data_IF_125807821682
#
_entry.id   IF_125807821682
#
_cell.length_a   1.000
_cell.length_b   1.000
_cell.length_c   1.000
_cell.angle_alpha   90.00
_cell.angle_beta   90.00
_cell.angle_gamma   90.00
#
_symmetry.space_group_name_H-M   'P 1'
#
loop_
_entity.id
_entity.type
_entity.pdbx_description
1 polymer ?
#
# COMPACT_ATOMS: atom_id res chain seq x y z
N UNK A 1 19.66 9.63 -11.46
CA UNK A 1 19.25 8.66 -11.52
C UNK A 1 20.82 8.01 -10.99
N UNK A 2 21.96 7.29 -10.91
CA UNK A 2 23.35 6.71 -10.76
C UNK A 2 23.37 7.21 -9.09
N UNK A 3 23.54 8.95 -9.17
CA UNK A 3 24.07 9.44 -8.33
C UNK A 3 22.93 9.63 -6.85
N UNK A 4 21.70 9.67 -7.20
CA UNK A 4 20.43 9.32 -6.40
C UNK A 4 20.14 8.28 -5.71
N UNK A 5 20.36 7.49 -6.29
CA UNK A 5 20.15 5.55 -5.69
C UNK A 5 21.63 5.91 -5.34
N UNK A 6 23.14 5.66 -5.18
CA UNK A 6 24.11 6.26 -4.57
C UNK A 6 23.64 7.05 -3.54
N UNK A 7 23.50 7.83 -3.24
CA UNK A 7 22.78 8.65 -2.00
C UNK A 7 21.95 7.61 -1.14
N UNK A 8 21.17 7.35 -1.73
CA UNK A 8 19.83 6.63 -1.10
C UNK A 8 20.48 5.21 -0.35
N UNK A 9 21.17 4.95 -0.75
CA UNK A 9 22.22 3.53 -0.58
C UNK A 9 23.37 3.79 0.33
N UNK A 10 23.74 5.04 0.53
CA UNK A 10 24.41 5.32 1.79
C UNK A 10 24.14 6.07 3.13
N UNK A 11 22.22 6.06 3.00
CA UNK A 11 21.94 6.63 4.05
C UNK A 11 21.98 8.22 4.25
N UNK A 12 22.41 8.72 3.10
CA UNK A 12 23.39 10.54 2.78
C UNK A 12 21.81 11.16 2.78
N UNK A 13 20.95 10.77 2.63
CA UNK A 13 19.64 11.58 2.75
C UNK A 13 18.44 11.48 3.72
N UNK A 14 17.99 12.54 4.13
CA UNK A 14 16.87 12.49 5.16
C UNK A 14 15.50 11.64 4.71
N UNK A 15 14.54 11.40 5.49
CA UNK A 15 13.58 10.74 4.75
C UNK A 15 12.51 11.41 3.72
N UNK A 16 12.61 12.73 3.77
CA UNK A 16 11.55 13.68 3.27
C UNK A 16 12.23 14.06 1.97
N UNK A 17 13.65 13.79 2.33
CA UNK A 17 14.56 13.91 0.78
C UNK A 17 14.53 12.86 -0.16
N UNK A 18 14.78 11.65 0.71
CA UNK A 18 14.27 10.51 -0.18
C UNK A 18 12.88 10.11 -1.20
N UNK A 19 12.07 10.78 -0.36
CA UNK A 19 11.04 10.41 -1.13
C UNK A 19 10.77 11.58 -2.17
N UNK A 20 11.78 12.62 -1.69
CA UNK A 20 11.19 13.99 -3.05
C UNK A 20 12.12 13.57 -3.92
N UNK A 21 13.34 12.89 -3.99
CA UNK A 21 14.24 12.49 -4.89
C UNK A 21 13.16 10.85 -5.72
N UNK A 22 12.78 9.95 -5.16
CA UNK A 22 11.92 9.23 -5.62
C UNK A 22 10.33 9.35 -6.23
N UNK A 23 10.01 10.81 -5.94
CA UNK A 23 8.86 11.55 -6.48
C UNK A 23 9.32 11.97 -7.82
N UNK A 24 10.91 12.49 -7.98
CA UNK A 24 11.02 13.63 -9.14
C UNK A 24 11.91 12.07 -9.90
N UNK A 25 12.39 10.56 -9.71
CA UNK A 25 12.83 10.06 -10.43
C UNK A 25 11.30 9.38 -11.32
N UNK A 26 10.32 9.13 -10.16
CA UNK A 26 9.20 8.71 -11.15
C UNK A 26 8.56 9.86 -12.09
N UNK A 27 8.94 10.89 -12.06
CA UNK A 27 8.35 12.23 -12.94
C UNK A 27 9.01 12.09 -13.98
N UNK A 28 10.54 11.63 -14.15
CA UNK A 28 11.48 11.85 -14.93
C UNK A 28 11.53 10.40 -15.77
N UNK A 29 11.25 9.44 -15.11
CA UNK A 29 10.94 7.77 -15.81
C UNK A 29 9.75 7.40 -15.85
N UNK A 30 8.79 7.70 -15.33
CA UNK A 30 7.82 7.06 -15.00
C UNK A 30 7.84 5.73 -14.48
N UNK A 31 6.45 6.20 -13.43
CA UNK A 31 6.29 5.31 -11.96
C UNK A 31 6.95 3.18 -12.57
N UNK A 32 6.54 3.25 -13.53
CA UNK A 32 6.38 1.73 -14.46
C UNK A 32 8.31 1.85 -14.97
N UNK A 33 8.81 2.44 -14.82
CA UNK A 33 10.23 2.40 -15.74
C UNK A 33 11.06 2.27 -14.32
N UNK A 34 10.60 3.20 -13.27
CA UNK A 34 11.08 2.87 -11.77
C UNK A 34 11.40 1.62 -11.10
N UNK A 35 10.06 1.44 -10.82
CA UNK A 35 9.45 -0.25 -10.46
C UNK A 35 10.28 -1.40 -11.45
N UNK A 36 10.50 -1.24 -12.51
CA UNK A 36 11.15 -2.28 -13.36
C UNK A 36 12.37 -2.21 -13.70
N UNK A 37 12.70 -1.09 -12.76
CA UNK A 37 14.28 -1.07 -13.08
C UNK A 37 15.13 -1.33 -11.39
N UNK A 38 14.28 -0.87 -10.58
CA UNK A 38 14.45 -0.87 -9.01
C UNK A 38 14.32 -1.24 -7.93
N UNK A 39 12.83 -2.19 -8.16
CA UNK A 39 11.72 -2.53 -7.25
C UNK A 39 12.28 -3.80 -6.36
N UNK A 40 13.60 -4.58 -7.07
CA UNK A 40 14.40 -5.37 -5.80
C UNK A 40 15.65 -5.12 -5.35
N UNK A 41 15.49 -3.69 -4.89
CA UNK A 41 16.01 -2.95 -4.00
C UNK A 41 15.27 -2.26 -3.01
N UNK A 42 13.88 -1.55 -3.68
CA UNK A 42 13.64 -0.77 -2.49
C UNK A 42 12.56 -1.19 -1.33
N UNK A 43 13.77 -0.57 -0.38
CA UNK A 43 13.46 -0.38 1.01
C UNK A 43 12.73 0.19 1.75
N UNK A 44 11.14 0.44 2.32
CA UNK A 44 10.34 1.59 2.45
C UNK A 44 11.15 1.71 3.99
N UNK A 45 11.88 2.94 4.04
CA UNK A 45 12.31 3.64 5.25
C UNK A 45 11.59 4.04 6.06
N UNK A 46 10.29 4.09 6.13
CA UNK A 46 9.28 3.77 7.33
C UNK A 46 9.16 2.62 7.77
N UNK A 47 9.60 1.26 7.08
CA UNK A 47 9.19 0.00 7.44
C UNK A 47 8.60 -0.50 9.42
N UNK A 48 9.84 -0.16 10.25
CA UNK A 48 9.45 0.11 11.64
C UNK A 48 8.05 0.79 11.87
N UNK A 49 7.89 1.72 11.71
CA UNK A 49 6.61 2.06 12.02
C UNK A 49 5.76 1.80 11.24
N UNK A 50 5.34 1.55 10.04
CA UNK A 50 4.34 0.73 9.44
C UNK A 50 3.89 -0.44 10.36
N UNK A 51 5.44 -1.36 10.60
CA UNK A 51 4.86 -2.59 11.53
C UNK A 51 4.56 -2.35 12.39
N UNK A 52 4.95 -1.16 12.94
CA UNK A 52 4.20 -1.39 14.58
C UNK A 52 2.74 -0.89 14.64
N UNK A 53 2.23 -0.11 13.75
CA UNK A 53 1.52 0.51 13.40
C UNK A 53 0.20 -0.69 13.20
N UNK A 54 0.83 -1.53 12.42
CA UNK A 54 0.07 -2.99 11.60
C UNK A 54 -0.07 -4.08 12.73
N UNK A 55 0.98 -3.71 14.11
CA UNK A 55 0.21 -4.63 14.95
C UNK A 55 -0.54 -4.34 16.11
N UNK A 56 0.08 -3.09 16.33
CA UNK A 56 -0.97 -2.22 16.99
C UNK A 56 -2.77 -2.28 16.38
N UNK A 57 -2.89 -2.37 15.06
CA UNK A 57 -3.83 -2.34 14.36
C UNK A 57 -4.20 -3.98 14.58
N UNK A 58 -3.93 -4.35 14.51
CA UNK A 58 -4.52 -6.33 14.75
C UNK A 58 -5.04 -6.37 16.12
N UNK A 59 -4.11 -6.07 16.65
CA UNK A 59 -4.73 -5.88 18.65
C UNK A 59 -5.46 -5.24 18.78
N UNK A 60 -5.69 -3.87 18.35
CA UNK A 60 -6.76 -2.92 19.09
C UNK A 60 -8.36 -2.91 18.08
N UNK A 61 -8.34 -2.80 16.85
CA UNK A 61 -8.73 -3.33 15.40
C UNK A 61 -9.68 -4.61 15.44
N UNK A 62 -8.67 -5.85 15.71
CA UNK A 62 -8.74 -7.27 15.58
C UNK A 62 -9.07 -7.53 13.59
N UNK A 63 -7.94 -7.14 13.29
CA UNK A 63 -7.65 -7.33 11.97
C UNK A 63 -6.99 -9.12 11.74
N UNK A 64 -8.03 -9.41 11.35
CA UNK A 64 -7.91 -10.71 10.99
C UNK A 64 -8.91 -11.21 9.83
N UNK A 65 -8.96 -12.45 9.32
CA UNK A 65 -9.86 -12.99 8.14
C UNK A 65 -8.75 -13.40 6.97
N UNK A 66 -9.75 -12.77 5.90
CA UNK A 66 -9.14 -12.98 4.38
C UNK A 66 -8.86 -10.95 4.25
N UNK A 67 -7.05 -11.45 4.09
CA UNK A 67 -7.02 -9.35 3.87
C UNK A 67 -6.53 -9.48 2.44
N UNK A 68 -6.89 -8.47 1.85
CA UNK A 68 -5.79 -8.39 0.53
C UNK A 68 -4.97 -7.32 0.82
N UNK A 69 -3.85 -7.49 0.59
CA UNK A 69 -2.22 -6.31 0.90
C UNK A 69 -2.33 -5.61 -0.82
N UNK A 70 -3.22 -4.91 -0.96
CA UNK A 70 -3.29 -3.88 -1.84
C UNK A 70 -2.09 -2.91 -2.28
N UNK A 71 -1.65 -3.31 -3.24
CA UNK A 71 -0.07 -2.20 -3.63
C UNK A 71 0.99 -3.60 -2.48
N UNK A 72 1.25 -4.51 -2.62
CA UNK A 72 1.65 -5.33 -1.79
C UNK A 72 3.66 -5.16 -1.66
N UNK A 73 3.99 -4.54 -2.52
CA UNK A 73 5.42 -4.52 -3.09
C UNK A 73 6.03 -5.89 -2.39
N UNK A 74 6.89 -6.12 -1.25
CA UNK A 74 7.45 -7.28 -1.09
C UNK A 74 7.26 -7.84 0.26
N UNK A 75 5.93 -7.73 0.27
CA UNK A 75 4.71 -8.24 1.52
C UNK A 75 4.75 -7.89 3.18
N UNK A 76 5.03 -6.65 3.44
CA UNK A 76 5.81 -5.91 4.46
C UNK A 76 3.84 -5.98 5.42
N UNK A 77 3.25 -5.59 4.66
CA UNK A 77 2.19 -5.88 5.36
C UNK A 77 1.80 -7.28 5.55
N UNK A 78 1.68 -8.35 4.36
CA UNK A 78 1.23 -9.77 4.62
C UNK A 78 2.11 -10.55 5.55
N UNK A 79 3.51 -9.97 5.91
CA UNK A 79 4.11 -11.00 6.61
C UNK A 79 3.82 -10.78 8.33
N UNK A 80 3.27 -9.03 8.83
CA UNK A 80 2.41 -9.10 9.57
C UNK A 80 1.11 -10.15 9.71
N UNK A 81 0.22 -10.35 8.95
CA UNK A 81 -0.85 -11.55 9.15
C UNK A 81 -0.65 -12.89 8.51
N UNK A 82 0.44 -13.48 8.68
CA UNK A 82 1.29 -14.25 8.42
C UNK A 82 0.49 -15.60 8.81
N UNK A 83 -0.74 -15.54 9.64
CA UNK A 83 -1.50 -16.33 10.30
C UNK A 83 -2.59 -16.09 9.67
N UNK A 84 -2.91 -15.28 8.89
CA UNK A 84 -4.20 -15.01 7.92
C UNK A 84 -4.53 -15.70 6.59
N UNK A 85 -5.95 -15.48 6.03
CA UNK A 85 -5.45 -15.51 4.45
C UNK A 85 -5.27 -14.29 4.10
N UNK A 86 -3.99 -14.21 3.36
CA UNK A 86 -3.82 -12.57 2.93
C UNK A 86 -3.47 -13.36 1.45
N UNK A 87 -3.75 -12.13 0.32
CA UNK A 87 -3.35 -12.36 -0.85
C UNK A 87 -3.02 -10.86 -1.24
N UNK A 88 -2.03 -10.75 -2.20
CA UNK A 88 -1.18 -9.70 -2.50
C UNK A 88 -1.61 -9.17 -4.11
N UNK A 89 -1.84 -8.17 -4.09
CA UNK A 89 -1.86 -7.15 -5.30
C UNK A 89 -0.94 -6.36 -5.55
N UNK A 90 -0.26 -6.24 -6.89
CA UNK A 90 1.20 -5.45 -7.11
C UNK A 90 1.15 -5.73 -8.48
N UNK A 91 1.36 -4.77 -9.47
CA UNK A 91 1.96 -5.11 -10.84
C UNK A 91 3.38 -5.29 -11.23
N UNK A 92 4.10 -5.13 -10.27
CA UNK A 92 5.55 -5.32 -10.27
C UNK A 92 6.18 -6.23 -9.72
N UNK A 93 5.72 -6.57 -8.35
CA UNK A 93 6.37 -6.81 -7.44
C UNK A 93 5.85 -8.33 -7.05
N UNK A 94 5.13 -9.09 -7.81
CA UNK A 94 4.35 -10.13 -7.86
C UNK A 94 6.01 -11.76 -6.98
N UNK A 95 6.81 -11.75 -8.17
CA UNK A 95 7.94 -12.89 -8.05
C UNK A 95 8.59 -12.39 -6.48
N UNK A 96 8.80 -11.61 -6.35
CA UNK A 96 9.32 -10.74 -4.99
C UNK A 96 8.47 -11.28 -3.60
N UNK A 97 7.34 -10.56 -4.13
CA UNK A 97 5.90 -10.63 -3.23
C UNK A 97 5.76 -12.46 -2.52
N UNK A 98 5.65 -13.41 -3.71
CA UNK A 98 5.33 -14.57 -3.44
C UNK A 98 6.59 -15.09 -2.43
N UNK A 99 7.99 -15.02 -3.23
CA UNK A 99 9.00 -15.32 -2.30
C UNK A 99 9.53 -15.28 -1.25
N UNK A 100 8.87 -13.98 -0.47
CA UNK A 100 8.90 -13.14 0.80
C UNK A 100 7.78 -13.66 1.54
N UNK A 101 6.67 -14.22 0.99
CA UNK A 101 5.62 -13.93 2.15
C UNK A 101 5.05 -15.71 1.63
N UNK A 102 4.71 -16.43 0.83
CA UNK A 102 4.68 -17.94 0.30
C UNK A 102 3.17 -17.34 0.27
N UNK A 103 2.50 -16.39 0.23
CA UNK A 103 1.35 -15.81 -0.32
C UNK A 103 0.78 -15.56 -1.79
N UNK A 104 -0.18 -15.86 -2.20
CA UNK A 104 -0.42 -15.53 -4.04
C UNK A 104 -0.55 -14.42 -4.44
N UNK A 105 0.37 -14.06 -5.45
CA UNK A 105 0.01 -12.61 -5.92
C UNK A 105 -0.48 -12.22 -7.32
N UNK A 106 -1.53 -11.52 -7.40
CA UNK A 106 -1.79 -11.42 -8.63
C UNK A 106 -1.45 -9.59 -9.20
N UNK A 107 -1.05 -9.27 -10.80
CA UNK A 107 -0.33 -8.70 -11.57
C UNK A 107 -1.71 -7.56 -11.55
N UNK A 108 -1.92 -6.65 -10.98
CA UNK A 108 -2.78 -5.75 -11.22
C UNK A 108 -2.61 -4.37 -10.63
N UNK A 109 -2.89 -3.41 -11.17
CA UNK A 109 -3.38 -1.72 -11.54
C UNK A 109 -4.01 -1.38 -10.60
N UNK A 110 -3.76 -0.41 -10.29
CA UNK A 110 -5.54 0.26 -10.03
C UNK A 110 -6.85 0.21 -10.76
N UNK A 111 -5.99 0.64 -12.18
CA UNK A 111 -7.11 1.15 -13.50
C UNK A 111 -7.52 -0.59 -13.60
N UNK A 112 -7.07 -1.87 -13.54
CA UNK A 112 -7.37 -3.16 -13.88
C UNK A 112 -8.69 -3.24 -12.60
N UNK A 113 -8.11 -3.19 -11.39
CA UNK A 113 -9.21 -3.12 -10.60
C UNK A 113 -10.48 -2.06 -10.86
N UNK A 114 -10.24 -0.73 -11.63
CA UNK A 114 -11.40 -0.18 -12.00
C UNK A 114 -12.53 -0.74 -12.55
N UNK A 115 -11.29 -1.02 -13.92
CA UNK A 115 -12.71 -1.87 -14.96
C UNK A 115 -12.99 -3.32 -14.45
N UNK A 116 -12.28 -4.12 -13.81
CA UNK A 116 -12.50 -5.40 -13.59
C UNK A 116 -12.90 -5.75 -12.44
N UNK A 117 -12.70 -5.01 -11.39
CA UNK A 117 -13.41 -5.11 -9.42
C UNK A 117 -12.14 -6.14 -9.16
N UNK A 118 -12.60 -6.46 -7.62
CA UNK A 118 -12.24 -7.67 -7.84
C UNK A 118 -13.15 -8.75 -7.77
N UNK A 119 -12.69 -10.01 -7.42
CA UNK A 119 -12.52 -11.25 -7.78
C UNK A 119 -13.46 -12.01 -6.37
N UNK A 120 -12.92 -11.30 -5.46
CA UNK A 120 -13.48 -12.27 -4.38
C UNK A 120 -13.63 -11.24 -2.79
N UNK A 121 -14.00 -11.46 -1.78
CA UNK A 121 -14.58 -10.94 -0.80
C UNK A 121 -13.74 -10.82 0.25
N UNK A 122 -13.30 -10.56 0.58
CA UNK A 122 -12.43 -9.36 2.07
C UNK A 122 -12.97 -9.16 3.47
N UNK A 123 -11.95 -9.16 4.41
CA UNK A 123 -12.57 -9.53 5.45
C UNK A 123 -11.64 -7.45 5.36
N UNK A 124 -11.08 -7.48 5.16
CA UNK A 124 -9.79 -6.37 5.01
C UNK A 124 -9.07 -5.98 3.89
N UNK A 125 -9.34 -4.83 3.20
CA UNK A 125 -8.21 -4.56 2.29
C UNK A 125 -7.29 -2.99 2.78
N UNK A 126 -5.93 -3.75 2.79
CA UNK A 126 -4.91 -2.75 3.75
C UNK A 126 -4.06 -2.34 2.14
N UNK A 127 -3.91 -0.95 2.05
CA UNK A 127 -3.18 -0.21 1.13
C UNK A 127 -2.00 0.73 1.77
N UNK A 128 -0.56 0.18 1.95
CA UNK A 128 0.43 0.65 2.55
C UNK A 128 0.86 1.56 1.47
N UNK A 129 1.41 3.24 1.93
CA UNK A 129 1.96 3.72 0.94
C UNK A 129 1.69 3.87 -0.75
N UNK A 130 0.94 3.46 -0.88
CA UNK A 130 0.80 3.51 -2.45
C UNK A 130 -1.04 3.84 -2.58
N UNK A 131 -1.84 4.25 -2.08
CA UNK A 131 -2.73 4.51 -2.50
C UNK A 131 -2.92 6.40 -3.26
N UNK A 132 -2.08 7.01 -2.85
CA UNK A 132 -1.47 8.22 -3.39
C UNK A 132 -1.14 7.92 -4.96
N UNK A 133 -0.91 7.72 -5.69
CA UNK A 133 -0.27 6.90 -6.37
C UNK A 133 -1.24 6.62 -7.55
N UNK A 134 -2.69 6.72 -6.96
CA UNK A 134 -4.11 6.34 -7.44
C UNK A 134 -4.02 7.86 -8.11
N UNK A 135 -4.99 8.36 -9.46
CA UNK A 135 -5.50 9.23 -10.28
C UNK A 135 -6.50 9.84 -9.59
N UNK A 136 -6.43 10.79 -9.10
CA UNK A 136 -7.59 11.82 -8.17
C UNK A 136 -9.20 11.41 -9.24
N UNK A 137 -9.21 11.26 -10.56
CA UNK A 137 -10.42 11.03 -10.73
C UNK A 137 -10.84 9.84 -10.83
N UNK A 138 -10.10 8.71 -10.36
CA UNK A 138 -10.32 7.26 -10.60
C UNK A 138 -10.56 7.21 -9.40
N UNK A 139 -9.84 7.65 -8.71
CA UNK A 139 -10.05 7.30 -7.10
C UNK A 139 -11.76 6.67 -6.71
N UNK A 140 -12.83 7.83 -6.82
CA UNK A 140 -14.31 7.67 -6.61
C UNK A 140 -14.45 6.38 -7.05
N UNK A 141 -14.09 5.52 -8.66
CA UNK A 141 -14.65 3.86 -8.87
C UNK A 141 -13.66 3.35 -8.33
N UNK A 142 -12.48 3.32 -7.72
CA UNK A 142 -11.64 2.54 -7.15
C UNK A 142 -12.35 2.18 -6.00
N UNK A 143 -12.91 2.86 -5.40
CA UNK A 143 -13.28 2.97 -3.79
C UNK A 143 -14.85 2.46 -4.12
N UNK A 144 -15.45 2.44 -5.00
CA UNK A 144 -16.46 1.62 -5.08
C UNK A 144 -16.18 0.32 -5.19
N UNK A 145 -15.28 0.42 -6.69
CA UNK A 145 -15.00 -1.45 -6.49
C UNK A 145 -14.43 -2.04 -5.79
N UNK A 146 -13.85 -1.31 -4.35
CA UNK A 146 -13.14 -1.67 -3.52
C UNK A 146 -14.41 -2.07 -2.01
N UNK A 147 -15.19 -1.32 -2.08
CA UNK A 147 -16.68 -1.50 -1.31
C UNK A 147 -17.05 -2.56 -1.67
N UNK A 148 -17.48 -3.01 -3.22
CA UNK A 148 -18.07 -3.72 -3.63
C UNK A 148 -17.60 -5.70 -2.53
N UNK A 149 -16.52 -5.17 -2.45
CA UNK A 149 -15.57 -6.45 -2.42
C UNK A 149 -15.02 -6.35 -0.61
N UNK A 150 -15.10 -5.56 0.13
CA UNK A 150 -14.83 -5.49 1.34
C UNK A 150 -15.47 -4.09 1.63
N UNK A 151 -15.92 -4.66 3.37
CA UNK A 151 -16.33 -3.28 4.01
C UNK A 151 -15.30 -2.43 4.90
N UNK A 152 -13.93 -3.10 4.54
CA UNK A 152 -13.47 -2.51 5.49
C UNK A 152 -11.44 -2.02 4.51
N UNK A 153 -11.43 -0.91 5.03
CA UNK A 153 -10.40 -0.74 4.23
C UNK A 153 -9.20 0.17 5.22
N UNK A 154 -8.23 -0.14 5.00
CA UNK A 154 -7.03 0.51 5.67
C UNK A 154 -5.76 1.10 5.26
N UNK A 155 -5.49 2.30 5.59
CA UNK A 155 -4.81 3.23 4.42
C UNK A 155 -3.42 3.64 5.48
N UNK A 156 -2.49 3.25 5.09
CA UNK A 156 -1.21 3.52 5.43
C UNK A 156 -0.51 4.49 4.80
N UNK A 157 -0.37 5.72 5.22
CA UNK A 157 0.58 6.76 4.83
C UNK A 157 0.77 8.06 4.99
N UNK A 158 1.62 8.77 4.58
CA UNK A 158 3.03 9.84 5.23
C UNK A 158 2.27 11.01 5.00
N UNK A 159 1.13 11.07 4.26
CA UNK A 159 0.21 12.58 3.97
C UNK A 159 -0.91 12.32 4.44
N UNK A 160 -1.95 13.40 4.40
CA UNK A 160 -3.45 13.29 4.81
C UNK A 160 -3.94 13.05 3.07
N UNK A 161 -3.62 12.27 2.34
CA UNK A 161 -4.20 12.63 1.00
C UNK A 161 -3.71 11.13 0.40
N UNK A 162 -4.61 10.10 -0.69
CA UNK A 162 -5.96 11.13 -0.84
C UNK A 162 -6.67 10.65 0.11
N UNK A 163 -7.89 11.77 0.68
CA UNK A 163 -9.06 11.68 1.21
C UNK A 163 -10.10 10.72 0.52
N UNK A 164 -10.09 9.30 1.70
CA UNK A 164 -11.02 8.15 1.18
C UNK A 164 -12.32 7.85 1.73
N UNK A 165 -12.48 9.08 2.88
CA UNK A 165 -14.01 9.82 3.59
C UNK A 165 -14.74 10.47 2.31
N UNK A 166 -15.81 9.39 1.86
CA UNK A 166 -16.91 9.96 0.78
C UNK A 166 -18.41 8.90 0.83
N UNK A 167 -18.88 8.60 -0.25
CA UNK A 167 -19.99 7.95 -0.21
C UNK A 167 -19.66 6.38 -0.43
N UNK A 168 -19.05 5.70 -0.55
CA UNK A 168 -18.70 4.44 -0.30
C UNK A 168 -17.97 4.30 1.28
N UNK A 169 -17.10 4.83 2.05
CA UNK A 169 -16.49 4.72 3.05
C UNK A 169 -16.48 5.91 4.09
N UNK A 170 -16.42 5.27 5.11
CA UNK A 170 -16.28 6.75 6.54
C UNK A 170 -15.33 6.63 7.38
N UNK A 171 -14.63 7.05 7.99
CA UNK A 171 -13.12 7.21 8.60
C UNK A 171 -14.06 6.78 10.55
N UNK A 172 -14.06 5.46 10.49
CA UNK A 172 -14.03 4.94 11.72
C UNK A 172 -13.32 5.17 12.86
N UNK A 173 -12.00 4.83 12.67
CA UNK A 173 -9.96 4.55 13.60
C UNK A 173 -9.43 5.45 12.89
N UNK A 174 -8.45 5.85 13.60
CA UNK A 174 -6.75 6.49 13.26
C UNK A 174 -5.89 6.27 14.34
N UNK A 175 -5.16 5.77 13.78
CA UNK A 175 -3.87 5.78 14.82
C UNK A 175 -2.59 6.87 14.29
N UNK A 176 -1.85 7.14 14.52
CA UNK A 176 -1.01 8.23 14.13
C UNK A 176 0.65 7.77 14.82
N UNK A 177 1.60 7.61 14.28
CA UNK A 177 3.01 7.31 14.76
C UNK A 177 3.91 7.79 13.89
N UNK A 178 4.62 9.19 14.46
CA UNK A 178 5.34 10.43 13.61
C UNK A 178 4.74 11.01 12.68
N UNK A 179 5.23 10.89 11.94
CA UNK A 179 4.63 11.35 9.74
C UNK A 179 3.98 10.37 9.47
N UNK A 180 3.49 8.92 9.82
CA UNK A 180 2.64 8.15 9.44
C UNK A 180 1.33 8.38 9.96
N UNK A 181 0.32 8.41 9.46
CA UNK A 181 -1.00 7.64 9.36
C UNK A 181 -1.76 6.93 9.04
N UNK A 182 -2.57 6.17 10.11
CA UNK A 182 -3.25 4.59 9.41
C UNK A 182 -4.54 5.20 9.96
N UNK A 183 -5.60 5.02 8.90
CA UNK A 183 -6.81 5.33 8.76
C UNK A 183 -7.72 3.95 8.29
N UNK A 184 -8.20 3.53 9.34
CA UNK A 184 -10.00 2.72 9.23
C UNK A 184 -10.83 3.77 8.81
N UNK A 185 -11.30 2.96 7.24
CA UNK A 185 -12.65 3.22 6.60
C UNK A 185 -13.09 1.90 6.68
N UNK A 186 -14.82 2.68 6.84
CA UNK A 186 -15.69 1.67 7.20
C UNK A 186 -17.02 1.66 5.93
N UNK A 187 -17.44 0.75 5.03
CA UNK A 187 -18.28 0.77 4.01
C UNK A 187 -19.92 1.04 5.29
N UNK A 188 -20.66 1.44 4.18
CA UNK A 188 -21.87 1.84 4.75
C UNK A 188 -23.42 1.32 4.14
#
# INVERSE_FOLDING_TARGET
>A
MLYVIYLIRNQKLDCGDKMDAIINEYKKYGVDRFYKLHGHYYENPHKDIVESLLREARTQWKVEGNILDLCCGSGEVSNIFSDCNVEGIDPYTKELYEANTNNNCREMTFKDIVQHGLERQYDFVICSYAMHLCEKSMLPMLLYRISESSDNLVIITPHKKPNCNGDFFKESKRMKKERTLMIWYKNF
#
